data_IF_034141507189
#
_entry.id   IF_034141507189
#
_cell.length_a   1.000
_cell.length_b   1.000
_cell.length_c   1.000
_cell.angle_alpha   90.00
_cell.angle_beta   90.00
_cell.angle_gamma   90.00
#
_symmetry.space_group_name_H-M   'P 1'
#
loop_
_entity.id
_entity.type
_entity.pdbx_description
1 polymer ?
#
# COMPACT_ATOMS: atom_id res chain seq x y z
N UNK A 1 8.14 4.99 -1.64
CA UNK A 1 6.14 4.46 -1.79
C UNK A 1 5.51 5.22 -1.20
N UNK A 2 4.25 6.00 -1.45
CA UNK A 2 3.35 6.88 -0.67
C UNK A 2 1.76 6.22 -1.12
N UNK A 3 1.26 5.97 0.26
CA UNK A 3 -0.18 5.40 0.10
C UNK A 3 -0.65 6.35 1.47
N UNK A 4 -1.78 6.91 0.32
CA UNK A 4 -2.94 7.62 1.38
C UNK A 4 -4.78 7.20 0.72
N UNK A 5 -4.82 7.55 1.92
CA UNK A 5 -6.58 6.92 1.97
C UNK A 5 -7.42 8.52 2.15
N UNK A 6 -8.73 8.21 2.43
CA UNK A 6 -9.90 8.86 2.34
C UNK A 6 -10.32 9.60 0.82
N UNK A 7 -10.19 11.36 1.18
CA UNK A 7 -10.62 12.36 -0.07
C UNK A 7 -9.18 12.68 -0.49
N UNK A 8 -8.05 12.68 -0.18
CA UNK A 8 -6.58 12.35 -0.89
C UNK A 8 -6.68 12.50 -1.75
N UNK A 9 -6.02 13.58 -2.11
CA UNK A 9 -5.88 13.98 -3.93
C UNK A 9 -4.21 12.92 -4.47
N UNK A 10 -4.22 12.25 -4.30
CA UNK A 10 -3.01 11.41 -4.12
C UNK A 10 -2.07 11.65 -5.52
N UNK A 11 -2.94 11.25 -7.07
CA UNK A 11 -2.34 12.04 -8.14
C UNK A 11 -1.91 13.20 -8.16
N UNK A 12 -2.29 14.40 -7.45
CA UNK A 12 -1.57 15.68 -7.70
C UNK A 12 -0.24 16.08 -7.32
N UNK A 13 0.19 14.94 -6.21
CA UNK A 13 1.54 14.85 -5.32
C UNK A 13 2.58 14.54 -6.76
N UNK A 14 2.12 13.87 -7.85
CA UNK A 14 2.95 13.63 -8.77
C UNK A 14 3.94 14.46 -8.97
N UNK A 15 3.73 15.46 -9.88
CA UNK A 15 4.79 16.50 -10.44
C UNK A 15 5.73 16.93 -9.39
N UNK A 16 5.04 17.24 -8.11
CA UNK A 16 5.64 18.21 -7.18
C UNK A 16 7.07 16.90 -6.85
N UNK A 17 6.40 15.55 -7.09
CA UNK A 17 7.39 14.39 -6.56
C UNK A 17 8.34 14.10 -7.20
N UNK A 18 8.10 14.53 -8.98
CA UNK A 18 9.14 14.68 -9.80
C UNK A 18 9.86 15.32 -9.68
N UNK A 19 9.93 16.46 -9.81
CA UNK A 19 10.69 18.11 -9.57
C UNK A 19 11.35 17.84 -8.07
N UNK A 20 10.88 17.33 -6.89
CA UNK A 20 11.91 16.95 -5.96
C UNK A 20 13.26 16.00 -6.32
N UNK A 21 12.63 15.02 -6.86
CA UNK A 21 13.73 14.02 -7.37
C UNK A 21 14.57 14.56 -8.00
N UNK A 22 13.98 15.15 -9.11
CA UNK A 22 15.54 15.79 -9.76
C UNK A 22 16.06 16.57 -9.48
N UNK A 23 15.97 17.49 -8.59
CA UNK A 23 16.09 19.03 -8.17
C UNK A 23 17.52 18.62 -7.03
N UNK A 24 16.55 17.70 -6.06
CA UNK A 24 17.31 16.74 -4.82
C UNK A 24 18.24 15.74 -4.90
N UNK A 25 17.65 14.88 -6.04
CA UNK A 25 18.51 13.49 -5.83
C UNK A 25 19.06 13.35 -7.45
N UNK A 26 18.75 14.13 -8.57
CA UNK A 26 19.53 14.55 -9.99
C UNK A 26 18.41 13.24 -10.26
N UNK A 27 17.43 12.27 -10.07
CA UNK A 27 16.53 11.55 -10.81
C UNK A 27 15.47 12.21 -11.56
N UNK A 28 16.56 11.97 -12.99
CA UNK A 28 15.28 12.47 -14.08
C UNK A 28 14.87 11.39 -14.81
N UNK A 29 15.12 10.47 -14.56
CA UNK A 29 14.03 9.34 -15.26
C UNK A 29 13.50 8.49 -14.63
N UNK A 30 12.02 7.62 -14.76
CA UNK A 30 11.67 6.53 -13.84
C UNK A 30 12.08 5.49 -14.99
N UNK A 31 12.69 4.64 -13.75
CA UNK A 31 12.99 2.70 -13.59
C UNK A 31 11.27 2.00 -13.96
N UNK A 32 10.68 2.12 -12.87
CA UNK A 32 9.45 1.92 -12.46
C UNK A 32 8.38 2.34 -12.21
N UNK A 33 7.13 2.59 -12.28
CA UNK A 33 5.86 3.45 -11.90
C UNK A 33 4.66 2.47 -11.79
N UNK A 34 4.16 2.99 -10.81
CA UNK A 34 3.15 1.92 -10.16
C UNK A 34 1.98 2.90 -9.33
N UNK A 35 1.13 2.87 -10.02
CA UNK A 35 -0.23 3.21 -9.30
C UNK A 35 -1.19 2.44 -9.67
N UNK A 36 -1.95 2.16 -7.97
CA UNK A 36 -2.87 1.12 -8.11
C UNK A 36 -3.94 1.30 -6.59
N UNK A 37 -5.04 0.96 -6.92
CA UNK A 37 -6.25 1.02 -5.95
C UNK A 37 -7.19 -0.13 -6.26
N UNK A 38 -7.57 -0.22 -4.97
CA UNK A 38 -9.27 -0.94 -5.23
C UNK A 38 -10.36 -0.49 -5.08
N UNK A 39 -11.21 -0.71 -6.28
CA UNK A 39 -12.38 0.47 -5.90
C UNK A 39 -12.69 0.38 -4.84
N UNK A 40 -13.34 2.21 -5.26
CA UNK A 40 -13.98 2.16 -3.97
C UNK A 40 -15.39 1.97 -3.32
N UNK A 41 -15.47 2.09 -1.98
CA UNK A 41 -17.00 1.95 -1.72
C UNK A 41 -17.82 2.76 -2.11
N UNK A 42 -17.53 4.22 -1.92
CA UNK A 42 -18.24 5.39 -2.48
C UNK A 42 -17.31 5.96 -3.23
N UNK A 43 -17.31 6.06 -4.85
CA UNK A 43 -17.14 7.14 -5.49
C UNK A 43 -16.95 8.16 -5.80
N UNK A 44 -18.25 9.20 -5.32
CA UNK A 44 -19.32 10.00 -5.63
C UNK A 44 -18.71 10.92 -4.50
N UNK A 45 -17.84 10.09 -3.66
CA UNK A 45 -16.94 10.94 -2.57
C UNK A 45 -15.54 11.78 -2.80
N UNK A 46 -15.11 11.31 -3.73
CA UNK A 46 -13.70 11.51 -4.56
C UNK A 46 -13.93 12.77 -5.32
N UNK A 47 -12.64 13.86 -5.10
CA UNK A 47 -12.40 14.94 -5.97
C UNK A 47 -11.80 14.48 -7.15
N UNK A 48 -11.58 15.45 -8.23
CA UNK A 48 -10.75 15.13 -9.39
C UNK A 48 -9.53 15.12 -8.63
N UNK A 49 -8.56 14.11 -9.15
CA UNK A 49 -8.55 13.34 -10.14
C UNK A 49 -9.41 12.37 -10.38
N UNK A 50 -9.71 11.95 -9.09
CA UNK A 50 -10.15 10.39 -8.54
C UNK A 50 -11.38 9.83 -8.68
N UNK A 51 -12.27 10.85 -9.47
CA UNK A 51 -13.61 10.18 -9.36
C UNK A 51 -14.06 8.73 -9.90
N UNK A 52 -13.25 8.37 -11.00
CA UNK A 52 -13.10 6.99 -11.41
C UNK A 52 -11.89 6.62 -12.01
N UNK A 53 -11.60 5.41 -12.66
CA UNK A 53 -10.31 4.92 -12.90
C UNK A 53 -9.95 5.66 -14.54
N UNK A 54 -11.08 5.55 -15.33
CA UNK A 54 -10.55 6.71 -16.50
C UNK A 54 -10.04 8.00 -16.04
N UNK A 55 -10.64 8.62 -15.16
CA UNK A 55 -10.23 9.98 -15.21
C UNK A 55 -8.77 10.28 -14.41
N UNK A 56 -8.86 9.00 -13.80
CA UNK A 56 -6.80 8.45 -13.27
C UNK A 56 -6.12 8.70 -14.63
N UNK A 57 -6.70 7.85 -15.43
CA UNK A 57 -5.86 7.07 -16.44
C UNK A 57 -5.94 8.53 -17.49
N UNK A 58 -6.67 9.06 -17.50
CA UNK A 58 -6.58 10.52 -18.25
C UNK A 58 -5.58 11.70 -17.85
N UNK A 59 -5.79 11.74 -15.89
CA UNK A 59 -4.71 12.57 -15.90
C UNK A 59 -3.27 11.91 -15.49
N UNK A 60 -2.94 10.75 -15.58
CA UNK A 60 -1.73 9.98 -16.04
C UNK A 60 -0.89 10.17 -17.31
N UNK A 61 -1.92 10.12 -17.68
CA UNK A 61 -2.00 9.91 -19.47
C UNK A 61 -1.02 11.52 -20.30
N UNK A 62 -1.83 12.36 -19.39
CA UNK A 62 -1.24 14.07 -19.99
C UNK A 62 -0.24 13.98 -19.28
N UNK A 63 0.67 12.90 -18.53
CA UNK A 63 2.23 13.32 -17.57
C UNK A 63 2.95 12.06 -18.54
N UNK A 64 2.28 11.09 -19.02
CA UNK A 64 3.01 9.78 -19.34
C UNK A 64 2.74 9.35 -20.78
N UNK A 65 3.46 9.41 -21.51
CA UNK A 65 2.92 9.04 -23.18
C UNK A 65 2.90 7.49 -23.14
N UNK A 66 3.26 6.75 -22.49
CA UNK A 66 3.20 4.88 -22.68
C UNK A 66 3.18 4.76 -20.98
N UNK A 67 1.65 5.25 -20.69
CA UNK A 67 0.79 4.51 -19.98
C UNK A 67 0.41 2.91 -20.05
N UNK A 68 0.24 2.50 -19.21
CA UNK A 68 -0.63 1.06 -19.50
C UNK A 68 -1.42 1.02 -18.40
N UNK A 69 -2.85 0.47 -18.74
CA UNK A 69 -3.80 0.24 -17.37
C UNK A 69 -4.88 -1.12 -17.64
N UNK A 70 -4.89 -1.47 -16.28
CA UNK A 70 -5.63 -2.50 -16.04
C UNK A 70 -6.49 -2.58 -15.13
N UNK A 71 -7.73 -3.43 -15.18
CA UNK A 71 -8.21 -3.67 -14.13
C UNK A 71 -8.22 -5.00 -13.66
N UNK A 72 -8.09 -5.59 -12.34
CA UNK A 72 -8.09 -6.87 -12.47
C UNK A 72 -9.41 -7.57 -11.27
N UNK A 73 -9.77 -8.40 -11.81
CA UNK A 73 -11.24 -8.93 -10.58
C UNK A 73 -12.58 -8.30 -11.63
N UNK A 74 -13.44 -8.43 -10.64
CA UNK A 74 -15.29 -7.81 -11.23
C UNK A 74 -15.01 -6.41 -11.09
N UNK A 75 -15.58 -6.05 -12.65
CA UNK A 75 -15.37 -4.22 -12.84
C UNK A 75 -17.18 -3.90 -11.86
N UNK A 76 -18.01 -5.10 -11.63
CA UNK A 76 -19.38 -4.80 -11.42
C UNK A 76 -19.29 -5.12 -9.72
N UNK A 77 -17.78 -5.77 -8.92
CA UNK A 77 -17.80 -5.89 -7.71
C UNK A 77 -16.59 -5.38 -7.27
N UNK A 78 -15.88 -6.19 -6.32
CA UNK A 78 -14.61 -6.06 -5.93
C UNK A 78 -13.44 -6.18 -7.29
N UNK A 79 -13.02 -4.90 -7.92
CA UNK A 79 -11.81 -4.92 -8.44
C UNK A 79 -10.62 -3.89 -8.11
N UNK A 80 -9.41 -4.00 -8.82
CA UNK A 80 -8.53 -3.42 -8.41
C UNK A 80 -7.67 -2.81 -9.72
N UNK A 81 -7.57 -1.90 -9.93
CA UNK A 81 -7.31 -1.07 -10.66
C UNK A 81 -5.79 -0.65 -10.61
N UNK A 82 -5.01 -0.61 -11.62
CA UNK A 82 -3.91 -0.73 -12.07
C UNK A 82 -2.81 0.09 -13.33
N UNK A 83 -2.09 1.37 -13.27
CA UNK A 83 -1.57 1.78 -14.10
C UNK A 83 -0.24 1.65 -13.78
N UNK A 84 0.64 1.30 -15.34
CA UNK A 84 1.90 1.03 -15.09
C UNK A 84 2.51 2.02 -16.17
N UNK A 85 3.77 2.59 -16.56
CA UNK A 85 4.49 2.82 -17.39
C UNK A 85 5.15 1.41 -17.85
N UNK A 86 5.14 1.28 -19.74
CA UNK A 86 5.60 0.82 -20.57
C UNK A 86 6.75 0.86 -20.93
N UNK A 87 8.09 -0.01 -20.85
CA UNK A 87 9.50 0.25 -20.76
C UNK A 87 9.94 -0.74 -21.79
N UNK A 88 10.91 -0.61 -22.89
CA UNK A 88 11.43 -1.66 -23.75
C UNK A 88 12.43 -2.28 -22.79
N UNK A 89 12.29 -3.86 -23.25
CA UNK A 89 13.05 -5.11 -22.21
C UNK A 89 14.46 -4.66 -22.02
N UNK A 90 15.37 -3.61 -23.17
CA UNK A 90 16.31 -3.01 -22.49
C UNK A 90 16.44 -2.32 -20.76
N UNK A 91 15.66 -1.92 -20.36
CA UNK A 91 15.65 -0.91 -19.33
C UNK A 91 14.95 -1.77 -18.12
N UNK A 92 14.42 -3.00 -18.62
CA UNK A 92 13.76 -3.71 -17.29
C UNK A 92 14.94 -4.44 -16.48
N UNK A 93 15.21 -3.96 -15.00
CA UNK A 93 16.33 -4.39 -14.45
C UNK A 93 15.91 -5.78 -14.06
N UNK A 94 16.23 -6.96 -14.42
CA UNK A 94 15.97 -8.21 -13.83
C UNK A 94 16.40 -8.45 -12.33
N UNK A 95 16.07 -7.43 -11.10
CA UNK A 95 16.27 -8.11 -9.93
C UNK A 95 14.81 -8.61 -9.13
N UNK A 96 14.72 -9.77 -8.42
CA UNK A 96 13.77 -10.21 -7.49
C UNK A 96 13.27 -8.99 -7.02
N UNK A 97 12.01 -8.59 -7.22
CA UNK A 97 11.33 -7.61 -6.22
C UNK A 97 9.90 -7.90 -6.19
N UNK A 98 9.49 -8.04 -4.87
CA UNK A 98 8.00 -8.89 -4.78
C UNK A 98 6.75 -7.75 -3.67
N UNK A 99 5.48 -7.27 -3.87
CA UNK A 99 4.92 -6.26 -3.49
C UNK A 99 3.55 -7.35 -3.05
N UNK A 100 3.19 -7.92 -1.67
CA UNK A 100 2.02 -8.46 -1.83
C UNK A 100 0.82 -7.15 -0.43
N UNK A 101 0.10 -7.31 -1.17
CA UNK A 101 -1.52 -6.69 -0.37
C UNK A 101 -2.26 -7.39 -0.31
N UNK A 102 -2.57 -7.44 1.24
CA UNK A 102 -4.12 -8.09 1.43
C UNK A 102 -4.87 -6.93 1.80
N UNK A 103 -6.08 -6.45 1.35
CA UNK A 103 -6.90 -5.51 1.33
C UNK A 103 -8.52 -6.81 2.03
N UNK A 104 -8.91 -5.96 3.29
CA UNK A 104 -9.97 -7.09 3.65
C UNK A 104 -10.84 -5.72 4.38
N UNK A 105 -12.13 -6.56 3.72
CA UNK A 105 -13.51 -5.62 4.51
C UNK A 105 -13.91 -6.74 5.05
N UNK A 106 -15.38 -6.12 6.40
CA UNK A 106 -16.13 -7.06 6.85
C UNK A 106 -15.39 -7.66 7.89
N UNK A 107 -14.57 -7.07 8.70
CA UNK A 107 -13.76 -7.36 9.62
C UNK A 107 -14.61 -8.17 10.61
N UNK A 108 -14.40 -8.89 11.69
CA UNK A 108 -15.14 -9.10 12.92
C UNK A 108 -15.07 -7.81 14.13
N UNK A 109 -16.00 -7.67 14.43
CA UNK A 109 -16.46 -6.80 14.90
C UNK A 109 -15.56 -6.42 16.28
N UNK A 110 -15.05 -7.86 17.49
CA UNK A 110 -14.54 -8.22 18.45
C UNK A 110 -12.83 -7.69 18.22
N UNK A 111 -12.66 -8.04 16.75
CA UNK A 111 -11.14 -7.94 16.84
C UNK A 111 -11.02 -6.22 16.30
N UNK A 112 -11.99 -5.51 15.33
CA UNK A 112 -12.13 -4.38 15.51
C UNK A 112 -11.90 -3.33 17.01
N UNK A 113 -12.88 -4.03 17.70
CA UNK A 113 -12.76 -2.94 19.04
C UNK A 113 -11.48 -2.89 19.48
N UNK A 114 -10.07 -3.21 18.90
CA UNK A 114 -8.58 -3.32 19.73
C UNK A 114 -8.45 -2.15 19.39
N UNK A 115 -8.96 -1.43 18.07
CA UNK A 115 -8.38 -0.21 17.59
C UNK A 115 -9.23 1.07 17.86
N UNK A 116 -9.75 0.84 18.86
CA UNK A 116 -10.56 2.09 19.55
C UNK A 116 -9.46 3.05 20.59
N UNK A 117 -9.66 4.38 20.75
CA UNK A 117 -8.55 4.68 21.66
C UNK A 117 -9.36 4.29 23.16
N UNK A 118 -8.73 3.96 24.20
CA UNK A 118 -9.02 3.45 25.35
C UNK A 118 -8.00 4.43 26.33
N UNK A 119 -8.89 4.53 27.35
CA UNK A 119 -7.94 5.00 28.61
C UNK A 119 -7.16 4.41 28.88
N UNK A 120 -5.84 4.35 28.93
CA UNK A 120 -4.69 3.74 29.48
C UNK A 120 -3.75 2.95 28.59
N UNK A 121 -4.63 2.58 27.28
CA UNK A 121 -4.02 1.73 25.95
C UNK A 121 -3.05 2.74 25.34
N UNK A 122 -2.01 2.17 24.51
CA UNK A 122 -1.24 2.60 23.97
C UNK A 122 -1.13 2.37 22.29
N UNK A 123 -0.48 3.09 21.92
CA UNK A 123 -0.46 2.31 20.27
C UNK A 123 0.18 1.02 20.16
N UNK A 124 1.19 0.92 21.19
CA UNK A 124 2.20 -0.09 20.90
C UNK A 124 1.63 -1.33 21.78
N UNK A 125 0.55 -0.89 22.95
CA UNK A 125 -0.29 -2.34 23.26
C UNK A 125 -1.20 -3.01 22.79
N UNK A 126 -1.74 -2.09 21.52
CA UNK A 126 -2.91 -2.03 20.47
C UNK A 126 -2.10 -3.44 19.89
N UNK A 127 -0.71 -3.08 19.25
CA UNK A 127 0.26 -3.78 18.08
C UNK A 127 0.46 -5.20 18.82
N UNK A 128 0.85 -5.25 20.13
CA UNK A 128 0.90 -6.61 20.70
C UNK A 128 -0.22 -7.82 20.87
N UNK A 129 -0.98 -6.65 21.56
CA UNK A 129 -2.26 -7.30 21.55
C UNK A 129 -3.33 -7.72 20.86
N UNK A 130 -3.24 -7.10 19.85
CA UNK A 130 -3.97 -7.57 18.28
C UNK A 130 -3.22 -8.40 17.55
N UNK A 131 -1.58 -8.79 18.22
CA UNK A 131 -0.86 -9.81 17.07
C UNK A 131 -0.40 -9.13 15.97
N UNK A 132 -0.58 -7.91 15.75
CA UNK A 132 0.08 -7.66 14.75
C UNK A 132 2.03 -7.29 14.83
N UNK A 133 2.58 -7.02 15.85
CA UNK A 133 3.96 -7.05 16.27
C UNK A 133 4.30 -8.74 15.93
N UNK A 134 3.91 -9.71 15.93
CA UNK A 134 4.28 -11.20 15.84
C UNK A 134 3.93 -11.78 14.04
N UNK A 135 3.56 -10.74 13.55
CA UNK A 135 3.20 -10.73 12.00
C UNK A 135 4.44 -11.14 11.02
N UNK A 136 5.43 -10.03 11.15
CA UNK A 136 6.82 -9.97 10.72
C UNK A 136 7.61 -9.90 12.55
N UNK A 137 8.04 -11.12 12.61
CA UNK A 137 9.02 -11.15 14.00
C UNK A 137 10.17 -9.98 13.36
N UNK A 138 10.69 -9.66 14.84
CA UNK A 138 12.08 -8.51 14.80
C UNK A 138 11.91 -7.62 14.08
N UNK A 139 10.67 -7.29 13.66
CA UNK A 139 10.30 -6.14 13.22
C UNK A 139 10.17 -4.56 13.80
N UNK A 140 11.36 -3.14 13.69
CA UNK A 140 10.80 -2.08 14.43
C UNK A 140 9.85 -1.48 13.88
N UNK A 141 8.75 -1.35 14.77
CA UNK A 141 7.27 -0.87 14.54
C UNK A 141 7.33 0.53 14.75
N UNK A 142 6.96 1.46 14.45
CA UNK A 142 6.49 2.41 14.61
C UNK A 142 5.02 2.68 14.49
N UNK A 143 4.09 3.06 15.18
CA UNK A 143 2.66 2.44 15.21
C UNK A 143 1.68 4.06 16.00
N UNK A 144 0.56 4.40 15.34
CA UNK A 144 -0.50 5.64 15.95
C UNK A 144 -1.96 4.78 15.87
N UNK A 145 -2.02 5.75 16.89
CA UNK A 145 -3.27 5.44 17.16
C UNK A 145 -4.23 6.55 17.19
N UNK A 146 -5.86 6.64 16.39
CA UNK A 146 -6.13 7.94 15.77
C UNK A 146 -7.29 8.08 16.32
N UNK A 147 -7.38 8.95 17.00
CA UNK A 147 -9.05 9.65 17.19
C UNK A 147 -10.16 9.70 16.90
N UNK A 148 -11.52 9.22 17.15
CA UNK A 148 -11.17 8.63 18.23
C UNK A 148 -11.12 6.73 18.23
N UNK A 149 -10.66 6.49 16.66
CA UNK A 149 -10.44 5.19 16.56
C UNK A 149 -9.53 5.25 15.26
N UNK A 150 -8.91 4.10 14.59
CA UNK A 150 -8.06 4.24 13.61
C UNK A 150 -7.09 3.52 13.99
N UNK A 151 -5.59 2.80 13.46
CA UNK A 151 -4.49 2.60 13.69
C UNK A 151 -3.92 2.47 12.41
N UNK A 152 -2.53 3.24 12.60
CA UNK A 152 -1.14 3.07 11.36
C UNK A 152 -0.67 2.71 11.76
N UNK A 153 0.46 1.71 11.16
CA UNK A 153 1.63 1.15 11.76
C UNK A 153 2.76 1.27 10.68
N UNK A 154 3.85 1.45 10.29
CA UNK A 154 4.96 1.27 9.36
C UNK A 154 5.97 -0.08 10.39
N UNK A 155 6.42 -1.24 9.53
CA UNK A 155 7.31 -2.03 10.24
C UNK A 155 8.69 -1.96 9.20
N UNK A 156 9.82 -1.91 9.80
CA UNK A 156 10.89 -2.25 8.84
C UNK A 156 11.71 -3.06 9.79
N UNK A 157 12.41 -4.10 8.98
CA UNK A 157 13.56 -4.77 9.17
C UNK A 157 14.75 -5.16 8.99
N UNK A 158 16.10 -4.89 9.58
CA UNK A 158 16.78 -4.65 9.37
C UNK A 158 17.72 -5.83 9.10
N UNK A 159 18.22 -6.19 7.68
CA UNK A 159 17.98 -7.86 6.73
C UNK A 159 19.86 -8.24 6.92
N UNK A 160 19.54 -9.69 7.49
CA UNK A 160 19.99 -10.71 6.48
C UNK A 160 19.46 -11.02 5.87
N UNK A 161 19.07 -11.54 4.22
CA UNK A 161 18.20 -11.79 3.70
C UNK A 161 17.70 -13.18 4.35
N UNK A 162 18.87 -14.33 4.65
CA UNK A 162 18.26 -15.56 5.06
C UNK A 162 16.85 -15.91 6.38
N UNK A 163 16.96 -14.84 7.54
CA UNK A 163 16.21 -14.68 8.58
C UNK A 163 15.10 -14.61 8.36
N UNK A 164 14.46 -13.50 6.77
CA UNK A 164 12.93 -13.25 6.98
C UNK A 164 12.37 -14.97 6.51
N UNK A 165 12.73 -15.19 5.72
CA UNK A 165 11.64 -16.62 4.79
C UNK A 165 11.67 -17.81 6.14
N UNK A 166 12.01 -17.66 7.05
CA UNK A 166 12.14 -19.13 8.42
C UNK A 166 11.07 -18.45 9.66
N UNK A 167 11.69 -16.48 9.59
CA UNK A 167 10.38 -16.49 10.52
C UNK A 167 9.02 -16.00 10.18
N UNK A 168 8.97 -15.74 8.72
CA UNK A 168 7.10 -15.05 8.28
C UNK A 168 6.18 -16.00 8.46
N UNK A 169 6.53 -17.79 7.96
CA UNK A 169 5.71 -18.35 7.65
C UNK A 169 5.42 -18.40 5.71
N UNK A 170 5.74 -17.29 4.97
CA UNK A 170 5.32 -17.05 3.71
C UNK A 170 5.77 -18.30 3.01
N UNK A 171 6.54 -19.17 3.13
CA UNK A 171 7.13 -20.55 2.44
C UNK A 171 6.02 -21.09 2.76
N UNK A 172 4.99 -21.54 3.78
CA UNK A 172 3.70 -22.09 3.77
C UNK A 172 2.65 -22.06 3.40
N UNK A 173 2.45 -20.88 2.60
CA UNK A 173 1.70 -20.09 1.81
C UNK A 173 1.70 -20.84 0.69
N UNK A 174 2.99 -21.47 -0.03
CA UNK A 174 2.98 -21.59 -1.92
C UNK A 174 4.02 -22.64 -1.77
N UNK A 175 3.68 -23.82 -1.65
CA UNK A 175 4.40 -25.14 -1.58
C UNK A 175 4.56 -25.12 -2.67
N UNK A 176 6.33 -25.32 -2.72
CA UNK A 176 6.52 -25.93 -3.72
C UNK A 176 7.98 -24.28 -5.12
N UNK A 177 7.28 -23.63 -5.06
CA UNK A 177 7.62 -22.17 -5.45
C UNK A 177 9.38 -21.91 -5.02
N UNK A 178 9.86 -21.60 -5.98
CA UNK A 178 11.50 -20.88 -6.01
C UNK A 178 11.11 -19.79 -5.89
N UNK A 179 11.40 -18.59 -4.51
CA UNK A 179 10.88 -17.74 -5.04
C UNK A 179 12.48 -16.67 -4.26
N UNK A 180 12.57 -16.04 -5.31
CA UNK A 180 14.15 -15.41 -4.95
C UNK A 180 13.42 -13.79 -4.58
N UNK A 181 13.62 -13.22 -4.06
CA UNK A 181 12.73 -12.12 -3.02
C UNK A 181 13.41 -11.04 -2.50
N UNK A 182 13.78 -9.75 -3.05
CA UNK A 182 14.79 -9.08 -2.75
C UNK A 182 13.13 -7.72 -1.93
N UNK A 183 13.55 -7.48 -0.92
CA UNK A 183 12.80 -6.28 -0.06
C UNK A 183 12.92 -5.00 -0.24
N UNK A 184 12.00 -4.01 -0.78
CA UNK A 184 12.55 -2.69 -1.27
C UNK A 184 13.44 -1.86 0.19
N UNK A 185 14.34 -1.93 -0.48
CA UNK A 185 14.64 -0.19 0.68
C UNK A 185 14.42 1.16 -0.71
N UNK A 186 13.78 1.94 0.08
CA UNK A 186 13.49 2.22 1.28
C UNK A 186 12.10 2.77 2.30
N UNK A 187 11.26 1.75 1.90
CA UNK A 187 9.80 1.42 2.29
C UNK A 187 8.99 0.53 1.93
N UNK A 188 8.34 0.07 2.84
CA UNK A 188 7.27 -0.01 3.99
C UNK A 188 6.08 -0.43 4.17
N UNK A 189 5.86 -1.20 4.84
CA UNK A 189 4.26 -2.47 4.75
C UNK A 189 3.33 -1.05 5.93
N UNK A 190 2.26 -0.94 4.66
CA UNK A 190 1.33 0.30 5.23
C UNK A 190 -0.03 -0.54 5.31
N UNK A 191 -1.05 -0.32 6.48
CA UNK A 191 -2.35 -0.82 6.85
C UNK A 191 -2.57 0.71 7.69
N UNK A 192 -3.92 1.03 6.98
CA UNK A 192 -5.13 1.47 7.19
C UNK A 192 -6.40 1.13 7.39
N UNK A 193 -6.65 1.10 8.73
CA UNK A 193 -8.13 1.21 8.85
C UNK A 193 -9.45 2.61 9.24
N UNK A 194 -10.15 2.47 8.16
CA UNK A 194 -11.20 3.65 8.60
C UNK A 194 -12.71 3.61 9.09
N UNK A 195 -13.19 3.78 9.38
CA UNK A 195 -14.36 3.89 9.98
C UNK A 195 -15.24 5.07 8.72
N UNK A 196 -16.48 4.99 8.83
CA UNK A 196 -17.34 5.65 8.11
C UNK A 196 -18.58 5.38 8.83
N UNK A 197 -19.63 6.48 9.81
CA UNK A 197 -20.65 6.60 10.70
C UNK A 197 -21.66 6.18 9.24
N UNK A 198 -22.74 5.16 10.11
CA UNK A 198 -24.19 5.67 10.01
C UNK A 198 -24.98 5.19 9.00
N UNK A 199 -25.52 3.85 9.93
CA UNK A 199 -26.66 3.02 9.45
C UNK A 199 -27.88 3.27 8.79
N UNK A 200 -28.21 1.42 8.44
CA UNK A 200 -28.99 0.85 7.93
C UNK A 200 -28.36 -0.25 6.64
#
# INVERSE_FOLDING_TARGET
MLKTCGTTHLLKTLIPLLKLARDYSGCDSIQNFFYSGKNFMKHSHQGYPHRNFQEEIEFLNAIFPNGTACCMGRMNSDCWYFYTLDFPESRVINQPDQTLEILMSELDPAVMDQFYMKDGVTAKDVTRESGIHDLIPSSVIDATLLNPCGYSMNGMKSFSLWAFFQESGIRDLIPGSVIDATLFNPCGYSMNGMKSYGTY
#
